data_IF_816014467704
#
_entry.id   IF_816014467704
#
_cell.length_a   1.000
_cell.length_b   1.000
_cell.length_c   1.000
_cell.angle_alpha   90.00
_cell.angle_beta   90.00
_cell.angle_gamma   90.00
#
_symmetry.space_group_name_H-M   'P 1'
#
loop_
_entity.id
_entity.type
_entity.pdbx_description
1 polymer ?
#
# COMPACT_ATOMS: atom_id res chain seq x y z
N UNK A 1 -23.83 -6.51 11.32
CA UNK A 1 -23.97 -5.87 10.52
C UNK A 1 -22.77 -4.79 9.92
N UNK A 2 -22.52 -5.04 8.61
CA UNK A 2 -20.93 -4.03 8.24
C UNK A 2 -21.18 -2.96 9.27
N UNK A 3 -19.93 -2.06 9.30
CA UNK A 3 -19.59 -0.84 9.51
C UNK A 3 -19.46 -0.36 8.23
N UNK A 4 -19.99 1.21 7.72
CA UNK A 4 -19.49 2.20 6.84
C UNK A 4 -18.13 2.66 7.14
N UNK A 5 -17.25 2.92 5.82
CA UNK A 5 -16.19 3.23 5.80
C UNK A 5 -16.15 4.08 4.35
N UNK A 6 -15.28 5.16 5.05
CA UNK A 6 -14.56 6.57 3.71
C UNK A 6 -13.31 5.84 3.49
N UNK A 7 -12.66 5.91 2.10
CA UNK A 7 -11.69 5.84 1.84
C UNK A 7 -10.80 6.98 1.02
N UNK A 8 -9.99 7.88 2.01
CA UNK A 8 -9.39 9.02 1.36
C UNK A 8 -7.86 8.61 0.89
N UNK A 9 -7.62 9.05 -0.37
CA UNK A 9 -6.30 8.75 -0.54
C UNK A 9 -6.58 7.26 -1.91
N UNK A 10 -7.74 6.89 -1.55
CA UNK A 10 -8.09 5.31 -2.36
C UNK A 10 -7.65 4.57 -3.53
N UNK A 11 -7.18 5.30 -3.93
CA UNK A 11 -6.17 4.51 -5.48
C UNK A 11 -6.98 4.07 -6.23
N UNK A 12 -6.81 2.69 -6.61
CA UNK A 12 -7.62 1.91 -7.78
C UNK A 12 -8.59 1.08 -6.60
N UNK A 13 -8.50 1.51 -5.35
CA UNK A 13 -9.88 0.89 -4.82
C UNK A 13 -9.08 -0.30 -3.92
N UNK A 14 -8.00 -0.32 -3.76
CA UNK A 14 -7.30 -2.08 -2.75
C UNK A 14 -7.90 -2.06 -1.44
N UNK A 15 -7.84 -0.68 -1.01
CA UNK A 15 -8.64 -0.55 0.67
C UNK A 15 -9.75 -0.73 0.24
N UNK A 16 -10.67 -0.25 -0.36
CA UNK A 16 -12.29 -0.49 -0.54
C UNK A 16 -12.65 -2.11 -0.42
N UNK A 17 -11.83 -3.05 -1.89
CA UNK A 17 -11.55 -4.38 -1.90
C UNK A 17 -11.99 -5.26 -0.51
N UNK A 18 -10.88 -4.80 0.17
CA UNK A 18 -10.46 -5.86 1.36
C UNK A 18 -11.51 -5.42 2.34
N UNK A 19 -11.96 -4.12 2.43
CA UNK A 19 -13.02 -3.47 3.80
C UNK A 19 -15.03 -4.54 2.99
N UNK A 20 -14.96 -4.51 1.40
CA UNK A 20 -16.09 -4.78 1.21
C UNK A 20 -16.09 -6.07 1.31
N UNK A 21 -14.58 -7.42 1.08
CA UNK A 21 -14.73 -9.08 1.45
C UNK A 21 -15.14 -8.82 2.91
N UNK A 22 -14.73 -8.14 3.76
CA UNK A 22 -15.09 -8.26 5.09
C UNK A 22 -16.38 -7.95 5.40
N UNK A 23 -17.39 -7.78 4.28
CA UNK A 23 -19.05 -7.30 4.55
C UNK A 23 -19.13 -5.35 5.34
N UNK A 24 -18.20 -4.52 4.86
CA UNK A 24 -18.33 -3.64 5.09
C UNK A 24 -18.48 -2.54 4.05
N UNK A 25 -19.38 -1.51 4.20
CA UNK A 25 -19.77 -0.38 3.41
C UNK A 25 -19.18 0.61 2.79
N UNK A 26 -18.30 0.87 1.79
CA UNK A 26 -17.80 2.26 1.36
C UNK A 26 -18.92 3.28 1.00
N UNK A 27 -18.95 4.36 1.57
CA UNK A 27 -19.72 5.30 1.60
C UNK A 27 -19.06 6.77 1.43
N UNK A 28 -17.53 6.87 0.80
CA UNK A 28 -17.29 7.87 0.60
C UNK A 28 -15.98 7.74 0.33
N UNK A 29 -15.25 8.22 -1.21
CA UNK A 29 -14.01 8.05 -1.52
C UNK A 29 -13.01 9.43 -2.24
N UNK A 30 -12.02 9.61 -2.07
CA UNK A 30 -10.91 10.42 -2.38
C UNK A 30 -9.37 10.08 -2.98
N UNK A 31 -9.61 10.47 -4.51
CA UNK A 31 -8.47 10.32 -5.33
C UNK A 31 -8.30 11.31 -6.16
N UNK A 32 -7.46 11.68 -6.19
CA UNK A 32 -6.92 12.88 -7.22
C UNK A 32 -6.35 12.75 -8.52
N UNK A 33 -5.48 11.32 -8.53
CA UNK A 33 -5.38 10.62 -9.36
C UNK A 33 -6.13 10.47 -10.38
N UNK A 34 -6.14 11.29 -11.46
CA UNK A 34 -7.37 10.84 -12.73
C UNK A 34 -7.59 9.62 -13.49
N UNK A 35 -6.03 8.88 -13.97
CA UNK A 35 -5.95 7.79 -14.30
C UNK A 35 -6.42 6.11 -12.97
N UNK A 36 -5.94 6.93 -11.90
CA UNK A 36 -6.46 5.49 -10.66
C UNK A 36 -7.97 5.70 -10.55
N UNK A 37 -8.59 7.00 -10.28
CA UNK A 37 -10.17 7.36 -10.63
C UNK A 37 -10.91 6.51 -12.08
N UNK A 38 -9.78 6.57 -12.98
CA UNK A 38 -10.44 5.74 -14.58
C UNK A 38 -10.85 4.95 -14.17
N UNK A 39 -9.47 3.72 -13.41
CA UNK A 39 -9.36 1.93 -13.14
C UNK A 39 -10.23 1.83 -11.86
N UNK A 40 -10.84 2.66 -10.58
CA UNK A 40 -11.44 3.00 -9.88
C UNK A 40 -12.86 2.57 -10.37
N UNK A 41 -13.24 3.77 -11.31
CA UNK A 41 -14.55 3.73 -12.07
C UNK A 41 -15.30 2.62 -12.57
N UNK A 42 -14.33 2.47 -13.15
CA UNK A 42 -14.42 0.62 -13.99
C UNK A 42 -14.34 -0.66 -13.14
N UNK A 43 -13.87 -0.57 -12.05
CA UNK A 43 -14.03 -1.82 -10.90
C UNK A 43 -15.14 -1.62 -10.31
N UNK A 44 -15.64 -0.25 -10.07
CA UNK A 44 -16.70 -0.12 -8.86
C UNK A 44 -17.73 0.70 -9.02
N UNK A 45 -17.87 0.53 -11.25
CA UNK A 45 -18.98 1.03 -11.63
C UNK A 45 -19.75 2.47 -11.13
N UNK A 46 -18.37 3.53 -10.41
CA UNK A 46 -19.04 4.84 -10.10
C UNK A 46 -17.29 5.80 -9.81
N UNK A 47 -17.04 6.36 -10.11
CA UNK A 47 -15.82 7.32 -9.68
C UNK A 47 -15.73 8.01 -8.19
N UNK A 48 -14.67 8.11 -7.70
CA UNK A 48 -14.22 8.30 -6.40
C UNK A 48 -15.08 9.55 -6.03
N UNK A 49 -15.94 10.30 -5.15
CA UNK A 49 -17.03 11.32 -4.95
C UNK A 49 -15.96 12.49 -4.73
N UNK A 50 -14.67 12.36 -4.18
CA UNK A 50 -13.53 13.29 -3.76
C UNK A 50 -12.55 13.77 -4.79
N UNK A 51 -11.88 14.21 -5.49
CA UNK A 51 -10.49 14.85 -5.93
C UNK A 51 -9.74 15.19 -5.63
N UNK A 52 -10.06 15.99 -4.77
CA UNK A 52 -8.73 16.80 -4.17
C UNK A 52 -8.99 16.68 -2.26
N UNK A 53 -8.23 16.49 -1.76
CA UNK A 53 -8.53 16.06 0.26
C UNK A 53 -8.56 17.79 0.76
N UNK A 54 -7.80 18.50 -0.37
CA UNK A 54 -7.85 20.02 0.44
C UNK A 54 -9.23 20.10 0.08
N UNK A 55 -9.92 19.93 -0.99
CA UNK A 55 -10.99 20.86 -1.63
C UNK A 55 -12.34 20.22 -1.26
N UNK A 56 -11.69 19.40 -0.33
CA UNK A 56 -13.04 18.41 0.85
C UNK A 56 -13.41 18.86 1.80
N UNK A 57 -14.34 19.15 2.12
CA UNK A 57 -15.11 19.68 3.16
C UNK A 57 -15.70 18.69 4.30
N UNK A 58 -16.03 18.97 4.81
CA UNK A 58 -16.22 17.83 6.71
C UNK A 58 -17.49 17.39 6.53
N UNK A 59 -18.52 18.67 5.84
CA UNK A 59 -19.78 18.31 5.53
C UNK A 59 -20.10 17.22 4.10
N UNK A 60 -18.87 17.27 2.97
CA UNK A 60 -19.11 16.54 2.06
C UNK A 60 -19.17 14.86 2.52
N UNK A 61 -18.45 14.79 4.04
CA UNK A 61 -18.05 13.24 3.69
C UNK A 61 -19.29 12.74 4.97
N UNK A 62 -19.69 11.73 4.61
CA UNK A 62 -21.14 11.28 5.22
C UNK A 62 -20.82 10.55 6.01
N UNK A 63 -21.56 10.24 7.71
CA UNK A 63 -20.90 9.68 9.05
C UNK A 63 -21.05 8.29 8.45
N UNK A 64 -19.83 7.82 9.04
CA UNK A 64 -19.11 6.77 8.22
C UNK A 64 -18.40 6.10 10.13
N UNK A 65 -18.72 4.50 10.17
CA UNK A 65 -17.46 3.92 11.22
C UNK A 65 -16.29 3.96 11.39
N UNK A 66 -15.66 4.17 10.00
CA UNK A 66 -14.22 4.41 9.65
C UNK A 66 -13.64 5.02 8.69
N UNK A 67 -12.79 5.51 8.84
CA UNK A 67 -12.28 6.30 7.93
C UNK A 67 -10.56 5.80 7.96
N UNK A 68 -10.38 5.73 6.32
CA UNK A 68 -9.21 4.78 6.06
C UNK A 68 -8.25 5.73 4.99
N UNK A 69 -6.90 5.43 5.10
CA UNK A 69 -5.90 6.55 4.42
C UNK A 69 -5.05 6.32 4.65
N UNK A 70 -4.22 6.38 3.13
CA UNK A 70 -2.66 5.71 2.97
C UNK A 70 -2.40 7.03 2.38
N UNK A 71 -1.89 8.31 2.86
CA UNK A 71 -1.38 9.45 2.77
C UNK A 71 -0.15 9.88 2.16
N UNK A 72 0.58 9.75 0.87
CA UNK A 72 1.87 9.95 0.57
C UNK A 72 2.80 10.38 1.41
N UNK A 73 3.97 9.79 1.56
CA UNK A 73 5.05 10.08 2.57
C UNK A 73 5.94 11.07 1.95
N UNK A 74 5.70 11.71 1.57
CA UNK A 74 6.75 12.52 1.16
C UNK A 74 6.91 14.23 1.65
N UNK A 75 7.84 14.58 2.53
CA UNK A 75 8.43 15.55 3.11
C UNK A 75 7.32 15.68 4.44
N UNK A 76 6.99 14.84 5.31
CA UNK A 76 6.88 14.59 6.57
C UNK A 76 7.78 15.65 7.29
N UNK A 77 8.07 16.61 8.22
CA UNK A 77 8.92 17.18 8.85
C UNK A 77 7.18 18.00 9.78
N UNK A 78 7.03 17.62 10.78
CA UNK A 78 5.79 18.04 11.76
C UNK A 78 7.10 19.07 12.76
N UNK A 79 8.21 18.41 12.88
CA UNK A 79 9.36 19.10 13.36
C UNK A 79 9.20 20.67 12.95
N UNK A 80 9.37 21.09 11.59
CA UNK A 80 9.54 22.52 11.08
C UNK A 80 8.53 23.24 10.85
N UNK A 81 7.23 22.92 10.49
CA UNK A 81 6.64 23.62 10.52
C UNK A 81 5.30 24.30 11.17
N UNK A 82 5.48 24.79 12.76
CA UNK A 82 4.62 25.27 13.59
C UNK A 82 5.26 26.70 13.11
N UNK A 83 5.93 27.01 12.38
CA UNK A 83 6.47 28.60 12.34
C UNK A 83 6.09 28.74 10.67
N UNK A 84 5.10 28.70 9.84
CA UNK A 84 4.89 29.38 8.82
C UNK A 84 4.13 28.55 7.88
N UNK A 85 2.69 29.11 7.17
CA UNK A 85 1.85 28.57 6.30
C UNK A 85 2.44 28.71 4.45
N UNK A 86 3.32 28.79 4.44
CA UNK A 86 3.98 28.93 2.93
C UNK A 86 4.98 27.90 2.05
N UNK A 87 4.17 26.38 2.29
CA UNK A 87 5.49 25.29 1.59
C UNK A 87 4.38 24.99 1.39
N UNK A 88 4.35 24.56 -0.71
CA UNK A 88 3.14 23.37 -1.39
C UNK A 88 3.28 22.51 -0.55
N UNK A 89 2.13 21.63 -0.57
CA UNK A 89 2.16 20.03 -0.48
C UNK A 89 3.10 19.62 1.09
N UNK A 90 2.95 20.35 2.05
CA UNK A 90 2.87 19.70 3.41
C UNK A 90 2.27 18.95 4.15
N UNK A 91 2.25 17.69 3.83
CA UNK A 91 1.84 16.65 4.29
C UNK A 91 -0.27 16.59 3.80
N UNK A 92 -0.60 16.09 2.98
CA UNK A 92 -1.68 15.61 2.75
C UNK A 92 -2.67 14.60 4.02
N UNK A 93 -1.64 14.10 4.94
CA UNK A 93 -2.32 13.68 6.60
C UNK A 93 -2.94 14.95 7.34
N UNK A 94 -2.12 15.96 7.04
CA UNK A 94 -3.01 16.99 7.93
C UNK A 94 -4.17 17.71 7.43
N UNK A 95 -4.61 17.19 5.89
CA UNK A 95 -5.83 17.54 5.68
C UNK A 95 -6.76 16.40 6.22
N UNK A 96 -6.48 15.07 6.50
CA UNK A 96 -7.37 14.17 7.31
C UNK A 96 -7.53 14.80 8.40
N UNK A 97 -6.22 15.26 9.01
CA UNK A 97 -6.46 15.73 10.64
C UNK A 97 -7.42 16.95 10.48
N UNK A 98 -7.28 18.05 9.55
CA UNK A 98 -8.13 19.26 9.50
C UNK A 98 -9.74 18.83 9.63
N UNK A 99 -9.88 18.06 8.42
CA UNK A 99 -11.56 17.12 8.25
C UNK A 99 -11.72 16.33 9.75
N UNK A 100 -10.99 15.88 10.66
CA UNK A 100 -11.60 15.08 11.75
C UNK A 100 -11.91 16.09 12.72
N UNK A 101 -11.12 17.50 12.62
CA UNK A 101 -10.61 18.60 13.47
C UNK A 101 -12.36 19.36 13.04
N UNK A 102 -12.63 19.61 11.99
CA UNK A 102 -13.91 20.29 12.00
C UNK A 102 -15.56 19.28 12.36
N UNK A 103 -15.13 17.66 11.80
CA UNK A 103 -15.92 16.91 12.53
C UNK A 103 -16.73 16.90 13.45
N UNK A 104 -17.59 17.21 14.22
CA UNK A 104 -18.42 16.98 15.51
C UNK A 104 -17.81 15.58 16.31
N UNK A 105 -17.69 16.05 17.06
CA UNK A 105 -16.87 14.57 17.96
C UNK A 105 -17.95 13.25 18.16
N UNK A 106 -19.06 14.13 18.30
CA UNK A 106 -20.07 12.38 18.21
C UNK A 106 -20.16 11.81 16.54
N UNK A 107 -19.80 13.13 16.05
CA UNK A 107 -20.02 11.76 14.67
C UNK A 107 -18.75 11.44 13.95
N UNK A 108 -17.45 11.85 14.66
CA UNK A 108 -16.27 11.27 14.41
C UNK A 108 -16.72 9.72 14.02
N UNK A 109 -15.45 9.20 13.09
CA UNK A 109 -15.93 7.63 12.91
C UNK A 109 -14.81 6.57 14.03
N UNK A 110 -15.74 5.66 14.53
CA UNK A 110 -15.18 4.64 15.18
C UNK A 110 -13.78 4.53 15.81
N UNK A 111 -13.15 4.44 14.36
CA UNK A 111 -11.93 3.70 14.14
C UNK A 111 -11.00 4.64 13.23
N UNK A 112 -10.06 5.07 12.77
CA UNK A 112 -8.90 5.55 11.88
C UNK A 112 -7.93 4.34 11.63
N UNK A 113 -8.20 4.59 9.99
CA UNK A 113 -6.75 3.45 9.72
C UNK A 113 -5.90 4.35 8.80
N UNK A 114 -4.52 4.24 9.22
CA UNK A 114 -3.11 4.89 8.69
C UNK A 114 -2.62 4.18 8.06
N UNK A 115 -2.61 3.45 6.49
CA UNK A 115 -1.44 2.86 6.34
C UNK A 115 0.00 3.50 5.84
N UNK A 116 1.03 3.02 5.88
CA UNK A 116 2.08 3.67 5.63
C UNK A 116 3.55 2.75 5.26
N UNK A 117 4.65 3.04 4.96
CA UNK A 117 5.62 2.34 4.11
C UNK A 117 6.61 2.00 5.88
N UNK A 118 7.25 1.19 6.10
CA UNK A 118 7.73 0.73 7.08
C UNK A 118 8.69 2.02 7.58
N UNK A 119 9.17 2.63 6.36
CA UNK A 119 10.46 3.64 6.63
C UNK A 119 9.88 4.68 7.38
N UNK A 120 8.24 5.10 7.39
CA UNK A 120 7.77 5.80 8.83
C UNK A 120 8.02 5.67 10.08
N UNK A 121 8.60 4.32 10.47
CA UNK A 121 8.56 4.43 11.90
C UNK A 121 10.33 4.87 12.16
N UNK A 122 10.94 5.17 11.24
CA UNK A 122 12.46 5.64 11.43
C UNK A 122 12.35 7.05 10.72
N UNK A 123 11.40 8.08 10.30
CA UNK A 123 11.42 9.17 9.64
C UNK A 123 11.89 10.36 10.61
N UNK A 124 12.68 10.76 10.72
CA UNK A 124 13.10 12.12 11.46
C UNK A 124 13.67 11.22 12.68
N UNK A 125 14.16 10.40 12.83
CA UNK A 125 14.32 9.54 13.83
C UNK A 125 13.29 8.87 14.70
N UNK A 126 12.12 8.63 14.20
CA UNK A 126 10.79 8.48 14.71
C UNK A 126 9.65 9.22 15.47
N UNK A 127 10.59 10.76 15.27
CA UNK A 127 9.34 12.22 15.30
C UNK A 127 8.47 11.87 14.76
N UNK A 128 8.46 12.04 13.38
CA UNK A 128 7.37 12.32 12.35
C UNK A 128 6.41 11.16 12.75
N UNK A 129 6.76 9.95 12.93
CA UNK A 129 5.35 8.83 13.64
C UNK A 129 4.77 8.95 14.86
N UNK A 130 5.83 9.97 15.49
CA UNK A 130 5.66 9.82 17.42
C UNK A 130 4.38 11.54 16.65
N UNK A 131 4.61 12.64 15.88
CA UNK A 131 3.93 13.55 15.75
C UNK A 131 2.38 13.04 15.18
N UNK A 132 2.18 12.04 14.42
CA UNK A 132 1.04 11.33 13.95
C UNK A 132 0.00 10.72 14.88
N UNK A 133 0.82 10.19 15.66
CA UNK A 133 0.23 9.69 17.17
C UNK A 133 -0.69 10.47 18.14
N UNK A 134 0.26 12.06 18.38
CA UNK A 134 -0.07 12.79 18.88
C UNK A 134 -1.72 13.69 18.39
N UNK A 135 -1.06 13.41 16.87
CA UNK A 135 -2.32 13.95 16.61
C UNK A 135 -3.42 13.49 16.58
N UNK A 136 -3.83 12.30 16.15
CA UNK A 136 -4.75 11.27 16.60
C UNK A 136 -4.96 10.84 18.01
N UNK A 137 -4.41 11.52 19.09
CA UNK A 137 -4.68 11.35 20.53
C UNK A 137 -5.09 12.44 20.82
N UNK A 138 -4.87 13.70 20.60
CA UNK A 138 -5.57 15.07 20.82
C UNK A 138 -6.94 15.00 19.83
N UNK A 139 -7.47 14.80 18.75
CA UNK A 139 -8.53 14.29 18.31
C UNK A 139 -9.18 13.34 19.03
N UNK A 140 -8.95 12.80 20.00
CA UNK A 140 -9.91 11.83 20.74
C UNK A 140 -9.63 10.45 20.48
N UNK A 141 -8.55 9.84 19.71
CA UNK A 141 -8.14 8.52 19.32
C UNK A 141 -7.15 8.36 20.47
N UNK A 142 -7.64 8.28 21.86
CA UNK A 142 -6.98 7.99 22.90
C UNK A 142 -6.20 6.25 23.36
N UNK A 143 -6.63 5.57 22.44
CA UNK A 143 -6.16 3.93 21.97
C UNK A 143 -5.94 3.96 20.89
N UNK A 144 -4.48 3.55 20.53
CA UNK A 144 -3.84 4.01 19.39
C UNK A 144 -3.16 2.56 19.34
N UNK A 145 -3.08 1.74 18.30
CA UNK A 145 -2.44 0.60 18.07
C UNK A 145 -1.99 0.36 16.34
N UNK A 146 -0.34 0.07 16.50
CA UNK A 146 0.27 -0.19 15.32
C UNK A 146 0.69 -1.70 14.85
N UNK A 147 1.00 -1.91 13.76
CA UNK A 147 1.67 -3.27 13.55
C UNK A 147 2.70 -3.21 12.65
N UNK A 148 3.31 -4.07 12.10
CA UNK A 148 4.10 -3.97 10.78
C UNK A 148 3.20 -5.02 10.05
N UNK A 149 3.01 -5.09 9.27
CA UNK A 149 2.42 -6.17 8.52
C UNK A 149 2.73 -6.32 7.04
N UNK A 150 3.28 -7.26 6.69
CA UNK A 150 3.88 -8.41 5.65
C UNK A 150 3.10 -9.17 4.70
N UNK A 151 2.48 -8.28 3.35
CA UNK A 151 1.93 -9.52 2.46
C UNK A 151 2.01 -10.28 2.34
N UNK A 152 3.49 -11.17 2.56
CA UNK A 152 3.62 -12.69 2.42
C UNK A 152 3.08 -13.54 3.20
N UNK A 153 2.29 -12.98 4.53
CA UNK A 153 2.15 -13.81 5.50
C UNK A 153 0.32 -13.75 5.34
N UNK A 154 -0.02 -13.09 4.16
CA UNK A 154 -1.51 -13.43 4.02
C UNK A 154 -1.93 -13.30 2.73
N UNK A 155 -1.01 -14.82 2.22
CA UNK A 155 -1.82 -15.43 0.88
C UNK A 155 -1.08 -14.89 -0.29
N UNK A 156 0.00 -13.95 -0.25
CA UNK A 156 0.63 -13.66 -1.48
C UNK A 156 1.81 -13.74 -1.51
N UNK A 157 2.43 -14.37 -2.79
CA UNK A 157 4.11 -14.29 -2.48
C UNK A 157 4.89 -12.72 -2.96
N UNK A 158 4.21 -11.73 -1.95
CA UNK A 158 4.94 -10.75 -1.81
C UNK A 158 5.80 -10.32 -0.86
N UNK A 159 6.67 -10.17 -0.58
CA UNK A 159 7.44 -9.35 0.19
C UNK A 159 7.37 -7.71 0.38
N UNK A 160 6.25 -7.26 0.74
CA UNK A 160 5.58 -5.63 1.01
C UNK A 160 5.32 -5.76 2.76
N UNK A 161 6.38 -4.72 3.25
CA UNK A 161 6.33 -4.63 4.80
C UNK A 161 5.45 -3.24 5.24
N UNK A 162 4.67 -3.04 5.64
CA UNK A 162 3.63 -1.74 5.86
C UNK A 162 3.45 -1.60 6.99
N UNK A 163 3.40 -0.20 7.76
CA UNK A 163 2.56 -0.22 9.06
C UNK A 163 1.35 -0.07 9.16
N UNK A 164 0.45 -0.49 10.01
CA UNK A 164 -1.10 -0.21 10.41
C UNK A 164 -1.18 0.58 11.00
N UNK A 165 -1.78 1.86 11.40
CA UNK A 165 -1.61 2.41 12.65
C UNK A 165 -3.30 2.33 12.83
N UNK A 166 -3.74 2.03 13.80
CA UNK A 166 -5.73 2.00 14.39
C UNK A 166 -5.90 2.76 15.60
N UNK A 167 -6.37 4.41 14.93
CA UNK A 167 -6.75 4.83 16.16
C UNK A 167 -8.16 4.56 16.62
N UNK A 168 -8.25 4.38 18.42
CA UNK A 168 -9.74 4.21 18.31
C UNK A 168 -10.16 5.34 18.91
N UNK A 169 -11.39 5.73 18.97
CA UNK A 169 -12.25 6.83 19.24
C UNK A 169 -12.67 6.31 20.81
N UNK A 170 -12.20 7.64 21.65
CA UNK A 170 -12.58 7.47 22.98
C UNK A 170 -14.28 7.30 23.40
N UNK A 171 -14.39 6.11 24.21
CA UNK A 171 -15.88 6.01 24.79
C UNK A 171 -16.51 5.07 23.33
N UNK A 172 -15.93 4.72 22.44
CA UNK A 172 -16.79 3.76 21.19
C UNK A 172 -16.26 2.52 20.82
N UNK A 173 -15.09 2.22 21.13
CA UNK A 173 -14.54 0.98 20.66
C UNK A 173 -14.16 0.09 21.52
N UNK A 174 -14.35 -0.93 20.78
CA UNK A 174 -14.64 -2.59 21.95
C UNK A 174 -13.58 -3.53 22.09
N UNK A 175 -12.57 -3.30 21.02
CA UNK A 175 -11.68 -4.18 21.14
C UNK A 175 -10.35 -4.05 20.73
N UNK A 176 -9.40 -4.80 20.87
CA UNK A 176 -8.11 -4.52 19.57
C UNK A 176 -8.15 -5.59 18.34
N UNK A 177 -7.83 -5.01 17.51
CA UNK A 177 -7.91 -5.01 16.58
C UNK A 177 -6.45 -6.18 16.36
N UNK A 178 -5.36 -5.78 16.58
CA UNK A 178 -3.83 -6.29 17.05
C UNK A 178 -3.87 -7.49 17.92
N UNK A 179 -2.84 -8.13 18.01
CA UNK A 179 -2.14 -8.71 16.81
C UNK A 179 -3.06 -9.16 15.82
N UNK A 180 -2.71 -9.75 14.84
CA UNK A 180 -3.33 -10.14 13.69
C UNK A 180 -2.47 -11.61 13.03
N UNK A 181 -2.79 -12.60 13.11
CA UNK A 181 -1.87 -13.94 13.15
C UNK A 181 -2.10 -14.13 11.55
N UNK A 182 -1.31 -13.85 10.34
CA UNK A 182 -1.00 -14.72 9.15
C UNK A 182 -1.32 -15.57 8.61
N UNK A 183 -1.84 -15.71 7.46
CA UNK A 183 -2.86 -17.16 7.64
C UNK A 183 -1.71 -18.25 6.98
N UNK A 184 -0.55 -17.50 6.66
CA UNK A 184 0.93 -18.96 6.41
C UNK A 184 1.79 -18.69 7.30
N UNK A 185 1.25 -19.06 8.41
CA UNK A 185 2.66 -19.67 9.87
C UNK A 185 3.76 -20.78 9.47
N UNK A 186 3.67 -21.40 8.02
CA UNK A 186 4.40 -22.48 8.02
C UNK A 186 5.00 -22.15 6.77
N UNK A 187 5.43 -20.91 5.79
CA UNK A 187 6.36 -20.76 4.68
C UNK A 187 7.84 -20.55 5.70
N UNK A 188 8.59 -22.01 5.43
CA UNK A 188 10.35 -21.64 5.71
C UNK A 188 11.00 -20.98 4.77
N UNK A 189 10.49 -19.27 4.94
CA UNK A 189 10.95 -18.58 3.82
C UNK A 189 12.67 -18.15 4.34
N UNK A 190 13.16 -19.09 3.85
CA UNK A 190 14.77 -18.01 3.49
C UNK A 190 14.50 -17.58 2.50
N UNK A 191 15.28 -16.59 2.29
CA UNK A 191 15.84 -15.95 1.04
C UNK A 191 16.67 -16.49 0.51
N UNK A 192 16.48 -17.29 -1.14
CA UNK A 192 17.41 -17.71 -1.51
C UNK A 192 17.83 -17.16 -3.10
N UNK A 193 19.15 -16.78 -2.83
CA UNK A 193 19.45 -15.92 -3.99
C UNK A 193 20.39 -16.84 -4.57
N UNK A 194 19.97 -16.91 -5.96
CA UNK A 194 21.35 -17.54 -6.95
C UNK A 194 22.03 -16.96 -8.02
N UNK A 195 22.31 -15.52 -7.76
CA UNK A 195 22.90 -14.66 -8.39
C UNK A 195 23.15 -13.24 -8.65
N UNK A 196 24.43 -12.27 -9.11
CA UNK A 196 23.92 -11.06 -8.98
C UNK A 196 24.94 -10.95 -10.97
N UNK A 197 24.44 -9.94 -11.52
CA UNK A 197 24.32 -9.77 -12.72
C UNK A 197 25.47 -8.85 -12.88
N UNK A 198 26.06 -7.92 -11.53
CA UNK A 198 27.37 -7.18 -12.22
C UNK A 198 27.58 -6.36 -12.80
N UNK A 199 26.58 -5.54 -13.20
CA UNK A 199 26.27 -4.73 -14.27
C UNK A 199 26.06 -3.19 -13.50
N UNK A 200 25.79 -3.19 -11.96
CA UNK A 200 25.76 -2.05 -11.35
C UNK A 200 26.36 -1.62 -10.29
N UNK A 201 26.97 -1.03 -10.01
CA UNK A 201 27.87 -1.05 -8.56
C UNK A 201 27.12 -0.69 -7.32
N UNK A 202 25.76 -0.82 -7.45
CA UNK A 202 25.19 -1.24 -6.59
C UNK A 202 24.38 -2.92 -6.10
N UNK A 203 25.26 -3.68 -5.20
CA UNK A 203 24.99 -5.31 -5.55
C UNK A 203 23.59 -5.60 -5.35
N UNK A 204 22.91 -4.67 -4.31
CA UNK A 204 20.74 -5.31 -4.55
C UNK A 204 20.15 -5.19 -5.76
N UNK A 205 20.95 -4.06 -6.24
CA UNK A 205 20.16 -3.82 -7.84
C UNK A 205 20.56 -5.13 -8.83
N UNK A 206 21.39 -5.40 -8.66
CA UNK A 206 21.85 -6.88 -9.55
C UNK A 206 21.39 -7.86 -9.63
N UNK A 207 20.63 -8.11 -8.46
CA UNK A 207 20.72 -9.67 -8.04
C UNK A 207 19.70 -10.33 -8.67
N UNK A 208 19.42 -11.37 -8.57
CA UNK A 208 18.57 -12.60 -9.10
C UNK A 208 18.27 -13.44 -8.44
N UNK A 209 16.69 -13.54 -8.75
CA UNK A 209 16.00 -14.71 -7.59
C UNK A 209 15.47 -15.48 -8.42
N UNK A 210 15.05 -16.71 -7.74
CA UNK A 210 14.73 -18.32 -8.09
C UNK A 210 13.45 -18.31 -8.03
N UNK A 211 12.44 -19.13 -8.53
CA UNK A 211 11.23 -18.85 -8.25
C UNK A 211 10.26 -19.60 -7.62
N UNK A 212 10.84 -20.52 -6.66
CA UNK A 212 10.43 -21.24 -5.12
C UNK A 212 11.33 -20.37 -4.01
N UNK A 213 11.58 -19.20 -3.78
CA UNK A 213 11.75 -18.17 -3.12
C UNK A 213 11.22 -16.82 -2.58
N UNK A 214 11.78 -16.44 -0.94
CA UNK A 214 11.21 -14.55 -0.77
C UNK A 214 11.67 -14.13 -1.72
N UNK A 215 11.59 -12.97 -1.54
CA UNK A 215 12.65 -11.65 -2.29
C UNK A 215 11.95 -10.58 -1.34
N UNK A 216 13.03 -9.59 -1.38
CA UNK A 216 13.38 -8.37 -0.47
C UNK A 216 12.20 -7.50 -0.72
N UNK A 217 11.86 -6.24 -0.06
CA UNK A 217 11.02 -5.30 -0.30
C UNK A 217 12.09 -4.34 -1.02
N UNK A 218 11.89 -3.76 -2.19
CA UNK A 218 12.39 -2.60 -3.10
C UNK A 218 11.57 -0.96 -2.49
N UNK A 219 12.63 -0.38 -1.96
CA UNK A 219 12.34 1.23 -1.75
C UNK A 219 11.86 2.03 -2.73
N UNK A 220 11.05 2.85 -2.60
CA UNK A 220 10.72 3.61 -3.40
C UNK A 220 11.38 5.13 -4.45
N UNK A 221 12.40 4.67 -3.53
CA UNK A 221 13.00 6.36 -3.78
C UNK A 221 14.20 6.67 -4.63
N UNK A 222 14.52 5.81 -5.79
CA UNK A 222 15.77 5.84 -6.70
C UNK A 222 15.46 5.18 -7.96
N UNK A 223 15.60 6.55 -8.82
CA UNK A 223 15.07 6.47 -10.30
C UNK A 223 16.51 6.19 -11.07
N UNK A 224 15.94 5.13 -12.07
CA UNK A 224 17.11 4.06 -12.82
C UNK A 224 17.47 2.70 -12.00
N UNK A 225 16.75 1.77 -12.82
CA UNK A 225 17.45 0.56 -12.53
C UNK A 225 17.48 -0.27 -11.39
N UNK A 226 16.72 -0.63 -10.61
CA UNK A 226 16.02 -1.15 -9.17
C UNK A 226 15.26 -2.09 -9.32
N UNK A 227 15.91 -3.10 -10.79
CA UNK A 227 14.71 -4.47 -10.57
C UNK A 227 15.27 -5.41 -10.38
N UNK A 228 15.08 -6.53 -9.24
CA UNK A 228 15.77 -7.71 -9.22
C UNK A 228 15.19 -8.68 -10.61
N UNK A 229 16.04 -9.31 -11.16
CA UNK A 229 16.27 -10.01 -12.06
C UNK A 229 16.20 -11.49 -11.88
N UNK A 230 15.35 -12.70 -12.48
CA UNK A 230 15.57 -14.28 -12.39
C UNK A 230 15.86 -14.21 -14.27
N UNK A 231 17.22 -15.08 -13.94
CA UNK A 231 18.37 -15.23 -15.42
C UNK A 231 18.19 -16.65 -15.79
N UNK A 232 17.90 -16.71 -16.68
CA UNK A 232 18.48 -18.53 -17.26
C UNK A 232 20.05 -18.88 -17.05
N UNK A 233 20.55 -19.69 -16.62
CA UNK A 233 21.37 -20.55 -15.91
C UNK A 233 22.50 -20.73 -17.56
N UNK A 234 21.86 -20.72 -18.87
CA UNK A 234 22.25 -20.74 -20.08
C UNK A 234 23.55 -20.19 -20.56
N UNK A 235 22.75 -18.77 -20.15
CA UNK A 235 23.45 -17.66 -21.13
C UNK A 235 24.60 -17.03 -20.60
N UNK A 236 25.76 -17.37 -21.35
CA UNK A 236 27.26 -17.48 -21.81
C UNK A 236 28.01 -16.06 -21.13
N UNK A 237 27.04 -15.19 -20.73
CA UNK A 237 27.83 -13.62 -20.93
C UNK A 237 27.71 -13.45 -18.91
N UNK A 238 27.11 -14.39 -17.77
CA UNK A 238 27.45 -14.09 -16.60
C UNK A 238 28.38 -14.64 -16.06
N UNK A 239 29.41 -14.20 -15.31
CA UNK A 239 30.58 -15.18 -15.08
C UNK A 239 30.63 -15.36 -13.31
N UNK A 240 29.25 -15.72 -12.59
CA UNK A 240 29.30 -15.96 -11.59
C UNK A 240 27.71 -16.61 -11.68
N UNK A 241 27.39 -17.46 -10.87
CA UNK A 241 26.57 -18.23 -10.69
C UNK A 241 25.26 -17.58 -9.80
N UNK A 242 24.48 -17.75 -10.51
CA UNK A 242 23.03 -17.01 -10.05
C UNK A 242 22.23 -17.34 -8.87
N UNK A 243 21.70 -16.09 -8.19
CA UNK A 243 20.94 -16.40 -6.94
C UNK A 243 19.27 -16.10 -6.65
N UNK A 244 18.72 -16.79 -6.40
CA UNK A 244 17.44 -16.84 -6.68
C UNK A 244 16.49 -16.79 -5.58
N UNK A 245 15.42 -16.34 -5.29
CA UNK A 245 14.32 -15.93 -4.64
C UNK A 245 13.12 -16.33 -5.04
N UNK A 246 11.90 -16.55 -4.03
CA UNK A 246 10.82 -17.32 -4.33
C UNK A 246 9.39 -16.13 -4.08
N UNK A 247 9.58 -14.82 -3.53
CA UNK A 247 8.38 -14.23 -3.21
C UNK A 247 8.84 -12.56 -4.05
N UNK A 248 7.30 -11.95 -4.86
CA UNK A 248 8.47 -10.84 -5.42
C UNK A 248 8.65 -9.47 -4.22
N UNK A 249 9.50 -8.91 -5.03
CA UNK A 249 9.45 -7.78 -4.23
C UNK A 249 8.50 -6.70 -4.31
N UNK A 250 8.36 -5.61 -3.38
CA UNK A 250 7.19 -5.04 -3.33
C UNK A 250 7.12 -4.24 -4.91
N UNK A 251 6.03 -3.98 -5.46
CA UNK A 251 5.77 -3.25 -6.60
C UNK A 251 5.61 -1.99 -6.35
N UNK A 252 6.48 -1.26 -7.38
CA UNK A 252 6.31 0.16 -7.41
C UNK A 252 6.05 1.28 -8.48
N UNK A 253 5.25 2.24 -8.31
CA UNK A 253 4.62 2.97 -9.45
C UNK A 253 5.12 2.89 -10.63
N UNK A 254 6.05 3.21 -10.39
CA UNK A 254 7.36 3.22 -11.43
C UNK A 254 7.89 2.09 -12.19
N UNK A 255 7.50 1.07 -11.71
CA UNK A 255 7.79 -0.33 -12.41
C UNK A 255 7.15 -0.77 -14.02
N UNK A 256 6.10 0.08 -14.20
CA UNK A 256 5.86 0.36 -15.77
C UNK A 256 7.12 0.51 -16.63
N UNK A 257 8.09 1.05 -16.44
CA UNK A 257 9.08 2.00 -16.93
C UNK A 257 9.96 0.34 -17.25
N UNK A 258 10.33 -0.28 -15.81
CA UNK A 258 10.92 -1.53 -15.96
C UNK A 258 10.05 -2.80 -15.02
N UNK A 259 9.05 -3.62 -15.51
CA UNK A 259 8.38 -4.47 -15.13
C UNK A 259 9.47 -5.85 -14.16
N UNK A 260 9.03 -5.99 -13.56
CA UNK A 260 9.68 -7.27 -12.63
C UNK A 260 9.75 -8.18 -13.28
N UNK A 261 11.01 -9.11 -13.76
CA UNK A 261 10.88 -10.24 -14.40
C UNK A 261 11.50 -11.76 -13.59
N UNK A 262 10.82 -12.84 -14.43
CA UNK A 262 10.66 -13.94 -13.76
C UNK A 262 11.19 -15.02 -14.55
N UNK A 263 11.66 -15.86 -14.25
CA UNK A 263 11.91 -16.90 -14.79
C UNK A 263 11.08 -18.02 -15.45
N UNK A 264 10.93 -17.99 -16.63
CA UNK A 264 9.80 -19.11 -17.39
C UNK A 264 10.53 -19.83 -18.46
N UNK A 265 10.70 -21.14 -18.41
CA UNK A 265 11.01 -22.17 -19.38
C UNK A 265 12.65 -22.00 -19.69
N UNK A 266 13.34 -21.59 -18.90
CA UNK A 266 14.63 -21.16 -19.00
C UNK A 266 14.79 -19.77 -19.81
N UNK A 267 13.60 -18.62 -19.96
CA UNK A 267 13.65 -17.23 -20.32
C UNK A 267 13.41 -16.28 -19.38
N UNK A 268 13.83 -15.44 -19.40
CA UNK A 268 13.81 -14.17 -18.63
C UNK A 268 12.22 -13.62 -19.25
N UNK A 269 11.37 -13.14 -18.76
CA UNK A 269 10.53 -12.58 -19.16
C UNK A 269 10.09 -11.34 -17.83
N UNK A 270 9.49 -10.08 -18.07
CA UNK A 270 8.64 -9.21 -17.16
C UNK A 270 7.37 -9.78 -16.72
N UNK A 271 7.54 -9.44 -15.37
CA UNK A 271 5.42 -9.67 -14.82
C UNK A 271 5.11 -8.96 -15.84
N UNK A 272 3.75 -9.58 -16.07
CA UNK A 272 2.65 -9.22 -16.88
C UNK A 272 2.13 -7.67 -15.32
N UNK A 273 1.44 -6.73 -16.02
CA UNK A 273 0.52 -6.38 -15.29
C UNK A 273 -0.85 -7.48 -14.69
N UNK A 274 -1.00 -8.14 -14.94
CA UNK A 274 -2.33 -9.10 -14.36
C UNK A 274 -1.35 -9.61 -13.38
N UNK A 275 -0.36 -10.20 -13.53
CA UNK A 275 0.67 -10.81 -11.82
C UNK A 275 1.01 -9.59 -10.96
N UNK A 276 1.69 -8.58 -11.55
CA UNK A 276 1.37 -7.36 -10.13
C UNK A 276 0.26 -7.13 -9.54
N UNK A 277 -1.05 -7.43 -10.34
CA UNK A 277 -2.31 -7.33 -9.50
C UNK A 277 -2.64 -8.70 -8.64
N UNK A 278 -2.41 -9.92 -8.99
CA UNK A 278 -2.26 -10.87 -8.25
C UNK A 278 -1.65 -10.77 -6.83
N UNK A 279 -0.70 -10.30 -7.14
CA UNK A 279 0.83 -9.98 -6.41
C UNK A 279 -0.50 -9.05 -5.04
N UNK A 280 -1.08 -8.11 -5.43
CA UNK A 280 -1.71 -7.50 -4.80
C UNK A 280 -2.92 -7.85 -3.82
N UNK A 281 -2.92 -9.16 -4.52
CA UNK A 281 -4.63 -9.67 -3.74
C UNK A 281 -5.84 -9.30 -4.80
N UNK A 282 -5.38 -8.77 -5.71
CA UNK A 282 -6.80 -8.64 -7.03
C UNK A 282 -7.33 -9.71 -7.26
N UNK A 283 -8.46 -9.78 -7.42
CA UNK A 283 -9.16 -10.98 -8.07
C UNK A 283 -9.28 -10.88 -9.59
N UNK A 284 -9.12 -11.80 -10.58
CA UNK A 284 -8.26 -11.82 -11.75
C UNK A 284 -9.64 -11.57 -12.75
N UNK A 285 -11.09 -11.81 -12.33
CA UNK A 285 -11.98 -11.00 -13.22
C UNK A 285 -12.53 -9.49 -12.48
N UNK A 286 -11.67 -8.84 -11.66
CA UNK A 286 -11.50 -7.34 -11.98
C UNK A 286 -10.61 -6.88 -13.06
N UNK A 287 -9.45 -7.96 -12.38
CA UNK A 287 -8.01 -7.73 -13.48
C UNK A 287 -8.63 -7.71 -14.66
N UNK A 288 -9.13 -8.37 -15.68
CA UNK A 288 -10.17 -9.15 -16.41
C UNK A 288 -10.62 -8.15 -17.04
N UNK A 289 -11.44 -7.27 -16.22
CA UNK A 289 -12.37 -5.92 -16.75
C UNK A 289 -11.53 -4.97 -16.77
N UNK A 290 -10.75 -4.69 -16.04
CA UNK A 290 -10.02 -3.59 -16.71
C UNK A 290 -8.82 -3.43 -17.67
N UNK A 291 -8.60 -4.40 -18.36
CA UNK A 291 -7.37 -5.51 -19.09
C UNK A 291 -8.48 -4.65 -20.58
N UNK A 292 -9.55 -5.31 -20.46
CA UNK A 292 -10.52 -5.09 -21.20
C UNK A 292 -11.50 -3.87 -21.98
N UNK A 293 -10.77 -2.71 -20.57
CA UNK A 293 -11.31 -1.65 -20.93
C UNK A 293 -10.59 -0.80 -21.38
N UNK A 294 -9.21 -1.32 -22.00
CA UNK A 294 -8.00 -0.35 -22.36
C UNK A 294 -7.47 0.23 -21.84
N UNK A 295 -7.15 -0.26 -20.69
CA UNK A 295 -6.31 0.95 -19.45
C UNK A 295 -4.72 0.35 -19.83
N UNK A 296 -3.73 1.18 -20.49
CA UNK A 296 -2.19 0.82 -20.90
C UNK A 296 -2.06 0.08 -19.58
N UNK A 297 -0.95 -0.76 -19.54
CA UNK A 297 0.10 -1.79 -18.75
C UNK A 297 0.82 -0.67 -17.90
N UNK A 298 0.97 0.49 -18.40
CA UNK A 298 2.02 1.56 -17.20
C UNK A 298 1.16 2.12 -16.43
N UNK A 299 -0.18 2.08 -16.50
CA UNK A 299 -1.10 2.51 -15.66
C UNK A 299 -1.06 1.43 -14.77
N UNK A 300 -1.55 -0.41 -15.04
CA UNK A 300 -2.12 -0.83 -14.47
C UNK A 300 -0.45 -1.48 -13.49
N UNK A 301 0.57 -1.03 -13.93
CA UNK A 301 1.97 -1.29 -13.30
C UNK A 301 2.02 0.13 -12.02
N UNK A 302 1.50 0.56 -12.81
CA UNK A 302 1.20 2.66 -11.56
C UNK A 302 0.51 1.98 -10.43
N UNK A 303 -0.51 1.72 -10.89
CA UNK A 303 -1.91 1.04 -9.86
C UNK A 303 -1.34 0.01 -8.92
N UNK A 304 -0.40 -1.12 -9.07
CA UNK A 304 -0.53 -2.13 -8.67
C UNK A 304 1.05 -1.61 -7.43
N UNK A 305 1.75 -0.77 -8.02
CA UNK A 305 2.88 -0.32 -7.29
C UNK A 305 2.45 0.45 -5.87
N UNK A 306 1.20 1.35 -5.76
CA UNK A 306 0.99 2.20 -5.22
C UNK A 306 -0.13 1.11 -4.03
N UNK A 307 -0.85 0.48 -4.86
CA UNK A 307 -2.02 -0.22 -3.89
C UNK A 307 -1.43 -0.91 -2.82
N UNK A 308 -2.54 -0.71 -1.50
CA UNK A 308 -2.42 -2.08 -0.33
C UNK A 308 -2.70 -3.05 -0.63
N UNK A 309 -2.11 -4.26 -0.67
CA UNK A 309 -2.43 -5.89 -0.65
C UNK A 309 -3.93 -5.98 -0.12
N UNK A 310 -4.84 -6.35 -0.58
CA UNK A 310 -6.21 -6.25 -0.46
C UNK A 310 -6.36 -7.85 0.88
N UNK A 311 -5.99 -8.69 0.65
CA UNK A 311 -5.69 -9.37 1.86
C UNK A 311 -5.17 -9.38 3.44
N UNK A 312 -5.08 -8.36 3.36
CA UNK A 312 -3.53 -7.72 4.90
C UNK A 312 -5.28 -6.66 5.07
N UNK A 313 -6.10 -5.66 4.30
CA UNK A 313 -7.13 -5.18 4.92
C UNK A 313 -7.87 -6.18 5.17
N UNK A 314 -8.37 -6.87 4.65
CA UNK A 314 -9.19 -8.16 4.69
C UNK A 314 -9.12 -8.74 5.73
N UNK A 315 -8.00 -8.98 6.58
CA UNK A 315 -7.93 -9.04 7.69
C UNK A 315 -7.85 -8.32 8.79
N UNK A 316 -7.72 -7.32 8.55
CA UNK A 316 -7.89 -6.36 9.48
C UNK A 316 -9.52 -5.88 9.58
N UNK A 317 -10.34 -5.62 8.30
CA UNK A 317 -11.07 -5.44 8.92
C UNK A 317 -12.02 -6.60 9.50
N UNK A 318 -12.01 -7.33 9.11
CA UNK A 318 -12.48 -8.73 10.07
C UNK A 318 -12.24 -8.56 11.78
N UNK A 319 -11.08 -7.85 11.93
CA UNK A 319 -11.02 -7.71 13.40
C UNK A 319 -11.61 -6.65 13.53
N UNK A 320 -12.07 -5.55 13.32
CA UNK A 320 -12.92 -4.28 13.55
C UNK A 320 -13.90 -4.29 14.13
#
# INVERSE_FOLDING_TARGET
MGLKFVDLFCGIGTIRMGMEQAGHECVYSVEWDKHKRKIYSIIFGGEPEGADICAVGHDDIPKADVWTFGAPCQDFSIAGKRAGMEGERSSLILEVFRLLRETKEEDRPKYIIYENVKGMLSSGGGRDFLGILIEMASLGYDFIEYSLLNSKNFGVPQNRERVFTIGHLRGRCTGKVFPIKGTDENSDTKIKVVGNLGFISNEMRSRVYREDGLRPAISTMMGGYTQPMIIDTKNRHCRETPRAYNICPTLQSNDYKEPKKVLQNHRIRKLTPKECWRLQGIPNETTDKVIQSGISDSQMYRGAGDACTVNVIYEIANNL
#
